data_IF_655404321563
#
_entry.id   IF_655404321563
#
_cell.length_a   1.000
_cell.length_b   1.000
_cell.length_c   1.000
_cell.angle_alpha   90.00
_cell.angle_beta   90.00
_cell.angle_gamma   90.00
#
_symmetry.space_group_name_H-M   'P 1'
#
loop_
_entity.id
_entity.type
_entity.pdbx_description
1 polymer ?
#
# COMPACT_ATOMS: atom_id res chain seq x y z
N UNK A 1 -4.62 3.54 -0.03
CA UNK A 1 -3.06 3.23 -1.22
C UNK A 1 -3.84 2.12 -1.69
N UNK A 2 -3.21 2.40 -3.43
CA UNK A 2 -3.86 1.60 -4.53
C UNK A 2 -2.20 1.33 -5.53
N UNK A 3 -2.49 0.15 -6.00
CA UNK A 3 -2.04 -0.17 -7.41
C UNK A 3 -1.96 0.38 -8.76
N UNK A 4 -1.07 0.46 -9.14
CA UNK A 4 -1.45 1.31 -10.46
C UNK A 4 -1.49 -0.08 -11.81
N UNK A 5 -0.65 -0.98 -12.08
CA UNK A 5 -1.07 -1.79 -12.62
C UNK A 5 0.03 -3.42 -12.77
N UNK A 6 1.32 -3.48 -12.20
CA UNK A 6 1.96 -4.40 -12.25
C UNK A 6 1.94 -5.06 -10.61
N UNK A 7 1.93 -6.60 -10.78
CA UNK A 7 1.61 -7.35 -9.34
C UNK A 7 2.91 -7.32 -8.59
N UNK A 8 4.37 -7.19 -9.02
CA UNK A 8 5.28 -6.93 -8.24
C UNK A 8 5.41 -5.38 -7.37
N UNK A 9 5.02 -4.51 -8.29
CA UNK A 9 4.88 -3.04 -7.80
C UNK A 9 4.26 -3.27 -6.64
N UNK A 10 2.78 -3.59 -6.36
CA UNK A 10 1.84 -3.81 -5.11
C UNK A 10 2.90 -4.33 -3.80
N UNK A 11 3.75 -5.68 -4.69
CA UNK A 11 4.92 -6.30 -3.76
C UNK A 11 5.93 -5.57 -3.04
N UNK A 12 6.88 -4.88 -4.04
CA UNK A 12 7.70 -3.71 -3.68
C UNK A 12 7.20 -3.02 -2.95
N UNK A 13 6.08 -1.97 -2.84
CA UNK A 13 5.58 -0.85 -2.63
C UNK A 13 4.75 -1.13 -1.11
N UNK A 14 4.18 -2.21 -0.95
CA UNK A 14 3.63 -2.66 0.44
C UNK A 14 4.38 -2.46 1.45
N UNK A 15 6.06 -2.51 1.38
CA UNK A 15 6.88 -1.83 2.49
C UNK A 15 6.63 -0.39 3.31
N UNK A 16 5.74 0.45 2.27
CA UNK A 16 6.08 1.57 3.32
C UNK A 16 4.15 2.08 3.59
N UNK A 17 3.74 0.67 3.86
CA UNK A 17 2.46 0.60 4.66
C UNK A 17 2.56 0.79 5.92
N UNK A 18 3.56 0.00 6.91
CA UNK A 18 3.56 0.65 7.98
C UNK A 18 4.49 1.70 8.17
N UNK A 19 5.12 2.51 7.67
CA UNK A 19 5.39 3.95 7.41
C UNK A 19 4.11 5.47 7.19
N UNK A 20 3.14 5.12 6.44
CA UNK A 20 2.27 5.64 6.23
C UNK A 20 1.22 5.21 7.72
N UNK A 21 0.92 4.01 8.11
CA UNK A 21 0.37 4.11 9.44
C UNK A 21 1.22 4.47 10.53
N UNK A 22 2.52 4.89 10.61
CA UNK A 22 3.20 5.42 11.78
C UNK A 22 2.66 6.92 11.83
N UNK A 23 2.70 7.41 10.53
CA UNK A 23 1.83 8.78 10.54
C UNK A 23 0.75 9.13 10.75
N UNK A 24 -0.66 7.82 11.65
CA UNK A 24 -1.10 7.96 12.10
C UNK A 24 -2.80 7.24 11.14
N UNK A 25 -2.13 7.10 9.96
CA UNK A 25 -3.22 6.85 8.79
C UNK A 25 -3.75 5.50 9.31
N UNK A 26 -5.15 5.14 8.99
CA UNK A 26 -5.85 4.22 8.86
C UNK A 26 -5.59 3.42 7.30
N UNK A 27 -4.50 2.71 7.19
CA UNK A 27 -4.12 2.32 5.73
C UNK A 27 -5.31 0.90 5.18
N UNK A 28 -5.98 1.17 3.91
CA UNK A 28 -6.91 0.77 3.20
C UNK A 28 -5.66 0.48 2.13
N UNK A 29 -5.37 -0.95 1.56
CA UNK A 29 -4.63 -1.16 0.13
C UNK A 29 -5.92 -1.96 -0.32
N UNK A 30 -5.51 -1.35 -2.00
CA UNK A 30 -6.43 -1.60 -2.76
C UNK A 30 -5.55 -2.08 -4.36
N UNK A 31 -5.61 -3.52 -3.86
CA UNK A 31 -4.81 -4.50 -4.99
C UNK A 31 -5.71 -5.59 -5.75
N UNK A 32 -4.86 -6.21 -6.42
CA UNK A 32 -5.45 -7.23 -7.02
C UNK A 32 -5.66 -8.50 -6.44
N UNK A 33 -6.56 -9.70 -6.73
CA UNK A 33 -6.70 -10.68 -5.90
C UNK A 33 -5.68 -11.76 -5.48
N UNK A 34 -4.73 -11.88 -6.79
CA UNK A 34 -3.56 -12.55 -6.24
C UNK A 34 -2.61 -12.00 -5.32
N UNK A 35 -2.63 -10.87 -5.04
CA UNK A 35 -1.72 -10.55 -4.22
C UNK A 35 -2.16 -9.99 -3.15
N UNK A 36 -4.02 -10.59 -2.60
CA UNK A 36 -4.34 -10.05 -1.36
C UNK A 36 -4.23 -10.60 -0.19
N UNK A 37 -4.37 -11.92 -0.31
CA UNK A 37 -3.34 -13.10 0.85
C UNK A 37 -2.51 -12.65 1.08
N UNK A 38 -1.00 -12.45 0.42
CA UNK A 38 -0.08 -11.84 0.77
C UNK A 38 0.42 -10.52 1.61
N UNK A 39 -0.42 -9.08 0.99
CA UNK A 39 -0.44 -8.21 1.26
C UNK A 39 -1.34 -7.83 2.62
N UNK A 40 -2.04 -8.78 2.75
CA UNK A 40 -3.26 -8.17 3.85
C UNK A 40 -1.95 -8.29 5.51
N UNK A 41 -1.09 -9.10 5.48
CA UNK A 41 -0.83 -9.40 6.58
C UNK A 41 0.60 -8.51 6.96
N UNK A 42 0.91 -7.81 6.04
CA UNK A 42 1.95 -6.82 5.82
C UNK A 42 1.14 -5.51 7.36
N UNK A 43 2.05 -5.55 8.35
CA UNK A 43 2.60 -4.47 9.43
C UNK A 43 2.02 -3.39 8.97
N UNK A 44 0.75 -2.36 9.41
CA UNK A 44 0.18 -1.13 9.58
C UNK A 44 -1.13 -0.82 8.38
N UNK A 45 -1.21 -2.32 7.49
CA UNK A 45 -2.56 -2.22 6.76
C UNK A 45 -3.68 -2.96 7.58
N UNK A 46 -4.71 -1.80 7.58
CA UNK A 46 -5.99 -2.29 7.93
C UNK A 46 -7.28 -2.50 7.62
N UNK A 47 -6.81 -2.79 6.52
CA UNK A 47 -7.92 -3.22 5.01
C UNK A 47 -7.14 -3.68 3.96
N UNK A 48 -7.57 -4.96 3.24
CA UNK A 48 -6.59 -5.19 2.07
C UNK A 48 -8.01 -5.57 1.14
N UNK A 49 -8.23 -4.76 0.37
CA UNK A 49 -9.37 -5.05 -0.82
C UNK A 49 -9.03 -5.42 -2.14
N UNK A 50 -10.07 -5.93 -2.47
CA UNK A 50 -10.03 -6.22 -4.42
C UNK A 50 -10.31 -5.16 -4.88
N UNK A 51 -9.40 -4.30 -6.08
CA UNK A 51 -9.36 -3.45 -6.43
C UNK A 51 -11.01 -3.98 -8.08
N UNK A 52 -10.82 -5.39 -8.16
CA UNK A 52 -12.16 -5.54 -8.94
C UNK A 52 -13.73 -5.38 -8.07
N UNK A 53 -13.44 -5.56 -6.65
CA UNK A 53 -14.75 -5.18 -6.00
C UNK A 53 -14.99 -3.32 -5.70
N UNK A 54 -16.30 -3.25 -5.81
CA UNK A 54 -16.97 -2.32 -5.49
C UNK A 54 -15.95 -1.77 -4.51
N UNK A 55 -14.90 -0.77 -4.61
CA UNK A 55 -15.03 -0.27 -2.67
C UNK A 55 -15.68 0.34 -2.05
N UNK A 56 -16.66 -0.11 -1.38
CA UNK A 56 -17.87 0.53 -0.37
C UNK A 56 -17.00 0.74 0.42
N UNK A 57 -15.45 0.72 0.74
CA UNK A 57 -14.88 1.66 1.85
C UNK A 57 -14.66 3.33 1.75
N UNK A 58 -15.25 3.82 2.77
CA UNK A 58 -14.91 5.88 2.23
C UNK A 58 -13.74 5.41 2.83
N UNK A 59 -12.72 7.09 2.60
CA UNK A 59 -11.52 6.97 2.95
C UNK A 59 -11.92 8.71 2.12
N UNK A 60 -10.30 9.05 3.33
CA UNK A 60 -10.10 10.84 3.16
C UNK A 60 -9.12 10.89 1.83
N UNK A 61 -8.50 10.30 1.93
CA UNK A 61 -7.23 10.08 0.83
C UNK A 61 -6.63 9.42 0.52
N UNK A 62 -5.88 9.13 -1.47
CA UNK A 62 -5.58 8.25 -1.68
C UNK A 62 -4.28 8.64 -2.56
N UNK A 63 -3.36 7.48 -2.39
CA UNK A 63 -2.37 7.68 -3.02
C UNK A 63 -1.92 6.52 -3.75
N UNK A 64 -1.05 6.42 -5.13
CA UNK A 64 -0.74 5.40 -5.71
C UNK A 64 0.31 4.59 -5.25
N UNK A 65 0.58 3.74 -4.95
CA UNK A 65 1.82 2.75 -3.92
C UNK A 65 3.29 3.56 -4.33
N UNK A 66 3.22 3.42 -5.90
CA UNK A 66 4.60 3.62 -6.45
C UNK A 66 5.19 5.43 -6.43
N UNK A 67 4.17 5.90 -6.09
CA UNK A 67 4.46 7.82 -5.24
C UNK A 67 4.83 7.35 -3.86
N UNK A 68 4.86 6.23 -3.06
CA UNK A 68 5.18 6.56 -2.00
C UNK A 68 6.89 6.54 -1.92
N UNK A 69 7.80 6.48 -2.36
CA UNK A 69 9.30 6.21 -2.29
C UNK A 69 9.26 8.09 -2.54
N UNK A 70 8.54 8.77 -3.59
CA UNK A 70 8.38 9.88 -3.80
C UNK A 70 8.10 10.75 -2.19
N UNK A 71 6.91 10.44 -1.86
CA UNK A 71 6.58 11.50 -0.52
C UNK A 71 7.38 11.25 0.75
N UNK A 72 7.85 9.76 0.68
CA UNK A 72 8.82 9.72 2.11
C UNK A 72 10.36 10.22 1.49
N UNK A 73 10.82 10.77 0.54
CA UNK A 73 12.05 11.23 0.05
C UNK A 73 12.81 9.88 0.11
N UNK A 74 12.72 8.79 -0.17
CA UNK A 74 13.31 7.73 -0.02
C UNK A 74 14.70 7.74 -1.25
N UNK A 75 15.75 7.31 -0.45
CA UNK A 75 17.02 7.43 -1.31
C UNK A 75 17.37 5.83 -1.50
N UNK A 76 18.77 5.71 -1.55
CA UNK A 76 19.08 3.87 -2.29
C UNK A 76 19.02 3.60 -0.79
N UNK A 77 19.98 4.50 -0.15
CA UNK A 77 20.56 4.02 1.25
C UNK A 77 18.97 4.34 2.61
N UNK A 78 17.83 4.70 2.10
CA UNK A 78 16.56 4.84 3.29
C UNK A 78 15.43 3.63 2.01
N UNK A 79 15.73 2.80 1.63
CA UNK A 79 14.88 1.93 1.14
C UNK A 79 14.61 1.40 2.58
N UNK A 80 12.89 1.27 2.44
CA UNK A 80 12.52 0.53 3.68
C UNK A 80 13.19 -1.00 3.50
N UNK A 81 13.46 -1.81 4.37
CA UNK A 81 13.27 -2.77 4.56
C UNK A 81 11.94 -3.77 5.17
N UNK A 82 11.60 -4.58 4.42
CA UNK A 82 10.53 -5.46 4.46
C UNK A 82 10.40 -6.51 6.23
#
# INVERSE_FOLDING_TARGET
LHSDEALGDSIQFARYAPMVAALGARVILEIRPAVRQLLAGVSGVAHCVDRSSTPSLAFDLHCPLGSLPLAFGTRLDTIPLA
#
